data_IF_868401687180
#
_entry.id   IF_868401687180
#
_cell.length_a   1.000
_cell.length_b   1.000
_cell.length_c   1.000
_cell.angle_alpha   90.00
_cell.angle_beta   90.00
_cell.angle_gamma   90.00
#
_symmetry.space_group_name_H-M   'P 1'
#
loop_
_entity.id
_entity.type
_entity.pdbx_description
1 polymer ?
#
# COMPACT_ATOMS: atom_id res chain seq x y z
N UNK A 1 4.94 15.28 -6.49
CA UNK A 1 4.42 15.45 -5.20
C UNK A 1 4.31 14.15 -4.96
N UNK A 2 5.25 13.92 -3.86
CA UNK A 2 5.58 12.29 -3.27
C UNK A 2 4.49 12.07 -3.00
N UNK A 3 4.13 10.55 -2.66
CA UNK A 3 3.15 9.85 -1.87
C UNK A 3 3.12 10.22 -0.33
N UNK A 4 2.28 10.32 0.89
CA UNK A 4 2.65 10.40 1.63
C UNK A 4 1.76 9.59 2.48
N UNK A 5 2.23 9.29 3.93
CA UNK A 5 1.87 8.10 4.86
C UNK A 5 0.38 8.16 5.19
N UNK A 6 -0.39 9.15 5.05
CA UNK A 6 -1.73 9.25 5.36
C UNK A 6 -2.32 9.28 4.08
N UNK A 7 -2.43 9.54 3.22
CA UNK A 7 -2.67 8.70 1.57
C UNK A 7 -2.68 7.56 1.25
N UNK A 8 -1.65 6.94 1.94
CA UNK A 8 -1.80 5.41 1.70
C UNK A 8 -2.44 4.83 2.73
N UNK A 9 -2.26 5.44 3.56
CA UNK A 9 -3.12 4.73 4.94
C UNK A 9 -4.67 5.07 4.34
N UNK A 10 -5.25 6.37 4.28
CA UNK A 10 -6.89 6.30 3.51
C UNK A 10 -7.20 6.15 2.19
N UNK A 11 -6.22 5.46 1.26
CA UNK A 11 -5.97 4.44 0.32
C UNK A 11 -6.42 3.06 1.03
N UNK A 12 -5.79 2.50 1.93
CA UNK A 12 -6.20 0.95 2.73
C UNK A 12 -7.22 1.23 3.45
N UNK A 13 -8.03 2.42 3.90
CA UNK A 13 -9.12 2.35 4.59
C UNK A 13 -10.23 2.28 3.78
N UNK A 14 -10.20 2.90 2.52
CA UNK A 14 -11.10 3.16 1.29
C UNK A 14 -11.37 1.81 0.56
N UNK A 15 -10.32 1.06 0.77
CA UNK A 15 -10.56 -0.71 0.43
C UNK A 15 -11.14 -1.24 1.23
N UNK A 16 -11.45 -0.99 2.17
CA UNK A 16 -12.30 -1.21 3.38
C UNK A 16 -11.51 -2.34 4.88
N UNK A 17 -11.94 -2.40 5.38
CA UNK A 17 -11.60 -2.88 6.82
C UNK A 17 -11.14 -4.11 6.88
N UNK A 18 -11.66 -4.86 5.76
CA UNK A 18 -10.70 -6.41 5.44
C UNK A 18 -9.51 -6.29 5.27
N UNK A 19 -8.74 -5.40 4.30
CA UNK A 19 -7.77 -5.16 3.97
C UNK A 19 -6.88 -4.73 5.58
N UNK A 20 -7.26 -3.90 5.99
CA UNK A 20 -6.98 -3.61 7.54
C UNK A 20 -6.30 -4.17 8.14
N UNK A 21 -7.70 -5.58 8.30
CA UNK A 21 -7.44 -6.82 9.17
C UNK A 21 -6.67 -7.65 8.69
N UNK A 22 -6.20 -7.73 7.38
CA UNK A 22 -5.53 -8.94 6.86
C UNK A 22 -3.69 -8.54 7.21
N UNK A 23 -3.68 -7.45 7.35
CA UNK A 23 -2.59 -6.22 7.47
C UNK A 23 -2.38 -7.12 9.46
N UNK A 24 -3.29 -6.12 10.27
CA UNK A 24 -3.01 -6.59 11.49
C UNK A 24 -3.13 -8.34 11.84
N UNK A 25 -3.55 -9.03 11.45
CA UNK A 25 -3.22 -10.16 11.62
C UNK A 25 -2.36 -11.23 10.83
N UNK A 26 -1.94 -10.61 9.81
CA UNK A 26 -0.28 -11.24 9.21
C UNK A 26 1.01 -10.81 10.22
N UNK A 27 0.15 -9.78 11.11
CA UNK A 27 1.75 -8.85 11.73
C UNK A 27 1.43 -9.97 13.24
N UNK A 28 0.49 -9.97 13.55
CA UNK A 28 0.66 -10.82 14.55
C UNK A 28 0.64 -12.55 14.64
N UNK A 29 0.93 -13.16 13.59
CA UNK A 29 1.46 -14.24 13.05
C UNK A 29 3.24 -14.28 12.54
N UNK A 30 3.17 -13.14 12.01
CA UNK A 30 4.55 -12.99 11.99
C UNK A 30 5.63 -12.20 12.63
N UNK A 31 5.03 -11.31 13.72
CA UNK A 31 6.31 -10.79 14.66
C UNK A 31 5.49 -10.21 15.95
N UNK A 32 5.52 -11.26 16.80
CA UNK A 32 5.39 -10.61 18.10
C UNK A 32 5.89 -9.94 18.74
N UNK A 33 6.88 -9.38 19.00
CA UNK A 33 8.25 -9.04 19.86
C UNK A 33 8.37 -7.57 18.91
N UNK A 34 8.49 -7.15 17.63
CA UNK A 34 8.53 -5.74 17.01
C UNK A 34 7.19 -5.91 16.09
N UNK A 35 6.20 -4.63 16.82
CA UNK A 35 5.18 -4.48 16.08
C UNK A 35 5.09 -3.50 14.80
N UNK A 36 5.70 -3.43 13.63
CA UNK A 36 5.73 -1.91 13.06
C UNK A 36 4.40 -2.05 12.62
N UNK A 37 3.82 -0.70 13.08
CA UNK A 37 2.69 -0.31 13.28
C UNK A 37 2.02 -0.05 11.55
N UNK A 38 1.05 -0.16 11.14
CA UNK A 38 -0.01 0.34 10.18
C UNK A 38 0.58 1.57 9.75
N UNK A 39 0.71 2.66 10.41
CA UNK A 39 1.78 3.64 10.09
C UNK A 39 3.20 3.54 9.49
N UNK A 40 4.05 2.06 9.92
CA UNK A 40 5.31 1.99 9.23
C UNK A 40 4.91 1.09 8.30
N UNK A 41 4.39 0.22 7.61
CA UNK A 41 4.31 -0.13 6.57
C UNK A 41 3.33 0.87 5.42
N UNK A 42 2.61 1.91 5.97
CA UNK A 42 2.08 2.84 5.05
C UNK A 42 2.85 3.78 4.94
N UNK A 43 3.97 4.35 5.45
CA UNK A 43 5.52 4.67 5.30
C UNK A 43 6.12 3.88 4.25
N UNK A 44 6.87 2.89 4.68
CA UNK A 44 7.15 1.85 3.68
C UNK A 44 6.75 1.78 2.23
N UNK A 45 5.35 1.55 2.29
CA UNK A 45 4.57 1.63 0.92
C UNK A 45 4.96 3.44 -0.05
N UNK A 46 4.79 4.54 0.46
CA UNK A 46 4.87 5.74 0.33
C UNK A 46 6.54 5.84 -0.44
N UNK A 47 7.43 5.11 0.64
CA UNK A 47 8.93 5.05 0.06
C UNK A 47 9.01 4.48 -1.12
N UNK A 48 8.47 3.76 -1.28
CA UNK A 48 8.49 1.97 -2.35
C UNK A 48 7.98 2.78 -3.80
N UNK A 49 6.57 3.88 -3.35
CA UNK A 49 5.97 4.56 -4.33
C UNK A 49 6.61 5.69 -4.89
N UNK A 50 7.42 6.20 -3.96
CA UNK A 50 7.95 7.72 -4.43
C UNK A 50 9.33 7.27 -5.37
N UNK A 51 10.33 5.76 -4.63
CA UNK A 51 11.23 5.58 -5.79
C UNK A 51 11.19 4.55 -7.33
N UNK A 52 9.72 4.90 -6.94
CA UNK A 52 9.38 3.87 -8.47
C UNK A 52 9.32 5.20 -9.85
N UNK A 53 9.42 6.41 -9.26
CA UNK A 53 9.05 7.98 -9.63
C UNK A 53 7.27 7.90 -9.87
N UNK A 54 6.70 7.59 -9.66
CA UNK A 54 5.02 7.46 -9.52
C UNK A 54 4.38 8.48 -8.72
N UNK A 55 5.55 9.04 -8.08
CA UNK A 55 5.03 10.25 -7.13
C UNK A 55 5.20 11.38 -7.60
N UNK A 56 6.37 11.66 -8.83
CA UNK A 56 6.52 12.85 -8.96
C UNK A 56 5.50 13.13 -9.85
N UNK A 57 4.68 12.32 -10.71
CA UNK A 57 3.60 13.37 -11.54
C UNK A 57 2.48 13.25 -10.74
N UNK A 58 2.17 14.85 -10.78
CA UNK A 58 0.79 15.45 -10.55
C UNK A 58 -0.50 14.95 -11.12
N UNK A 59 0.19 14.19 -12.00
CA UNK A 59 -1.05 13.34 -13.14
C UNK A 59 -1.46 12.24 -12.52
N UNK A 60 -0.85 11.37 -11.21
CA UNK A 60 -0.99 10.19 -10.60
C UNK A 60 -1.82 10.02 -9.59
N UNK A 61 -3.05 9.93 -9.52
CA UNK A 61 -3.67 9.43 -8.31
C UNK A 61 -4.03 8.26 -8.28
N UNK A 62 -3.33 7.82 -6.51
CA UNK A 62 -3.58 6.91 -5.98
C UNK A 62 -5.27 6.27 -5.73
N UNK A 63 -5.96 5.79 -6.47
CA UNK A 63 -7.56 4.92 -6.15
C UNK A 63 -7.65 4.13 -4.99
N UNK A 64 -6.73 3.16 -5.34
CA UNK A 64 -6.67 1.96 -4.39
C UNK A 64 -5.48 1.24 -3.51
N UNK A 65 -5.86 0.92 -2.69
CA UNK A 65 -4.43 0.32 -1.78
C UNK A 65 -5.29 -1.33 -1.49
N UNK A 66 -4.58 -2.65 -2.36
CA UNK A 66 -5.44 -3.79 -2.23
C UNK A 66 -4.32 -4.22 -1.60
N UNK A 67 -4.91 -4.81 -0.32
CA UNK A 67 -3.98 -6.37 0.77
C UNK A 67 -4.72 -7.12 0.63
N UNK A 68 -3.83 -8.24 0.26
CA UNK A 68 -4.52 -9.87 -0.16
C UNK A 68 -3.27 -10.95 0.66
N UNK A 69 -4.29 -11.83 1.42
CA UNK A 69 -3.45 -12.53 2.28
C UNK A 69 -2.86 -13.98 1.78
N UNK A 70 -1.62 -13.90 1.44
CA UNK A 70 -1.39 -15.29 0.88
C UNK A 70 -0.88 -16.16 2.41
N UNK A 71 -0.84 -17.10 1.81
CA UNK A 71 -0.73 -18.26 2.77
C UNK A 71 1.04 -18.45 4.10
N UNK A 72 1.72 -17.56 3.45
CA UNK A 72 2.65 -17.47 4.21
C UNK A 72 3.15 -15.72 4.17
N UNK A 73 2.09 -15.20 3.24
CA UNK A 73 2.84 -13.23 3.03
C UNK A 73 1.68 -12.36 2.75
N UNK A 74 2.07 -11.19 2.57
CA UNK A 74 1.39 -10.65 2.75
C UNK A 74 1.20 -9.93 1.18
N UNK A 75 0.39 -9.76 0.08
CA UNK A 75 0.31 -8.92 -1.03
C UNK A 75 0.16 -7.83 -1.03
N UNK A 76 0.80 -6.92 -1.57
CA UNK A 76 -0.04 -5.04 -2.10
C UNK A 76 -0.17 -4.50 -2.51
N UNK A 77 -1.11 -4.27 -3.58
CA UNK A 77 -0.91 -3.48 -4.77
C UNK A 77 -1.31 -3.08 -5.08
N UNK A 78 -0.89 -1.40 -5.54
CA UNK A 78 -1.88 -0.04 -5.62
C UNK A 78 -2.45 0.27 -6.97
N UNK A 79 -3.52 0.38 -7.19
CA UNK A 79 -4.27 1.15 -8.61
C UNK A 79 -4.23 2.54 -8.28
N UNK A 80 -3.25 2.46 -9.71
CA UNK A 80 -2.77 4.29 -9.49
C UNK A 80 -3.78 4.42 -10.78
N UNK A 81 -4.28 6.05 -11.29
CA UNK A 81 -4.87 6.42 -12.33
C UNK A 81 -4.16 7.39 -12.84
N UNK A 82 -3.79 7.59 -14.23
CA UNK A 82 -3.16 9.25 -15.18
C UNK A 82 -4.27 9.68 -14.99
N UNK A 83 -4.39 10.73 -14.53
CA UNK A 83 -5.54 11.57 -14.54
C UNK A 83 -5.46 12.21 -16.08
N UNK A 84 -4.27 12.81 -16.93
CA UNK A 84 -4.75 13.35 -18.15
C UNK A 84 -4.66 12.20 -19.31
N UNK A 85 -4.33 10.86 -19.02
CA UNK A 85 -4.83 10.20 -19.67
C UNK A 85 -6.39 9.36 -19.62
N UNK A 86 -6.61 8.93 -18.00
CA UNK A 86 -7.52 8.33 -17.53
C UNK A 86 -7.37 6.75 -17.48
N UNK A 87 -5.96 6.28 -17.82
CA UNK A 87 -5.67 5.60 -17.50
C UNK A 87 -5.34 4.74 -16.24
N UNK A 88 -5.84 3.68 -16.01
CA UNK A 88 -5.63 2.40 -14.90
C UNK A 88 -4.64 1.51 -14.88
N UNK A 89 -3.81 1.63 -13.70
CA UNK A 89 -2.35 0.67 -13.46
C UNK A 89 -2.31 0.17 -12.54
N UNK A 90 -1.90 -1.10 -12.03
CA UNK A 90 -1.31 -1.51 -10.59
C UNK A 90 -0.50 -1.45 -10.63
N UNK A 91 0.29 -1.17 -9.89
CA UNK A 91 1.67 -1.29 -9.26
C UNK A 91 2.02 -2.78 -9.29
N UNK A 92 3.26 -3.22 -9.52
CA UNK A 92 3.58 -4.37 -9.32
C UNK A 92 3.69 -5.11 -7.35
N UNK A 93 3.05 -5.86 -7.64
CA UNK A 93 2.90 -6.66 -5.94
C UNK A 93 3.79 -6.93 -5.34
N UNK A 94 3.82 -5.87 -4.01
CA UNK A 94 4.84 -5.97 -2.86
C UNK A 94 4.51 -7.07 -2.31
N UNK A 95 5.39 -8.33 -1.51
CA UNK A 95 5.41 -9.11 -0.52
C UNK A 95 6.36 -9.47 0.51
N UNK A 96 7.40 -7.90 0.27
CA UNK A 96 8.48 -8.30 1.45
C UNK A 96 8.05 -7.51 2.40
N UNK A 97 6.86 -7.84 3.19
CA UNK A 97 6.62 -7.64 4.63
C UNK A 97 6.88 -8.69 5.23
N UNK A 98 8.07 -9.27 5.50
CA UNK A 98 9.00 -9.64 6.89
C UNK A 98 9.40 -8.34 7.29
#
# INVERSE_FOLDING_TARGET
MAFTREEIRESIERAGDAHWQALIRHHEDAYPESRPTPGDVARGEAERLNKMSLADSADLKLIETRVERLPTALRISHLIEHLSTGTRFLTEPFTGYD
#
